data_IF_267684156555
#
_entry.id   IF_267684156555
#
_cell.length_a   1.000
_cell.length_b   1.000
_cell.length_c   1.000
_cell.angle_alpha   90.00
_cell.angle_beta   90.00
_cell.angle_gamma   90.00
#
_symmetry.space_group_name_H-M   'P 1'
#
loop_
_entity.id
_entity.type
_entity.pdbx_description
1 polymer ?
#
# COMPACT_ATOMS: atom_id res chain seq x y z
N UNK A 1 -26.28 -8.88 14.59
CA UNK A 1 -26.99 -9.18 13.64
C UNK A 1 -25.93 -8.61 12.21
N UNK A 2 -25.26 -7.08 12.22
CA UNK A 2 -24.41 -7.43 11.09
C UNK A 2 -23.38 -7.68 11.09
N UNK A 3 -22.58 -8.92 12.16
CA UNK A 3 -21.40 -9.35 12.16
C UNK A 3 -22.27 -10.61 11.69
N UNK A 4 -23.41 -11.68 11.87
CA UNK A 4 -23.42 -12.59 11.34
C UNK A 4 -23.84 -12.39 9.99
N UNK A 5 -24.25 -11.41 9.67
CA UNK A 5 -24.55 -11.06 8.00
C UNK A 5 -22.82 -10.83 7.08
N UNK A 6 -22.38 -10.88 7.80
CA UNK A 6 -21.06 -10.18 7.23
C UNK A 6 -20.35 -11.63 6.93
N UNK A 7 -20.05 -12.62 7.93
CA UNK A 7 -19.31 -13.84 8.34
C UNK A 7 -20.71 -14.61 6.87
N UNK A 8 -22.00 -14.40 7.05
CA UNK A 8 -22.69 -15.23 6.33
C UNK A 8 -22.68 -14.98 4.64
N UNK A 9 -21.88 -13.77 4.15
CA UNK A 9 -21.57 -13.56 3.00
C UNK A 9 -20.18 -13.58 2.46
N UNK A 10 -19.39 -13.25 3.60
CA UNK A 10 -17.89 -13.62 3.26
C UNK A 10 -17.83 -15.27 2.80
N UNK A 11 -18.74 -16.03 3.39
CA UNK A 11 -18.73 -17.57 3.33
C UNK A 11 -19.72 -17.68 1.38
N UNK A 12 -19.84 -16.76 1.05
CA UNK A 12 -20.30 -16.81 -0.50
C UNK A 12 -19.22 -16.45 -1.47
N UNK A 13 -19.25 -16.75 -2.57
CA UNK A 13 -18.48 -17.16 -3.63
C UNK A 13 -18.02 -15.73 -4.50
N UNK A 14 -18.29 -14.70 -3.65
CA UNK A 14 -18.29 -13.55 -4.18
C UNK A 14 -17.13 -12.91 -4.04
N UNK A 15 -15.75 -12.19 -4.83
CA UNK A 15 -14.54 -12.03 -4.71
C UNK A 15 -14.10 -10.63 -4.90
N UNK A 16 -15.61 -9.95 -5.77
CA UNK A 16 -15.39 -8.62 -5.41
C UNK A 16 -15.45 -7.88 -4.06
N UNK A 17 -14.99 -6.56 -4.05
CA UNK A 17 -15.82 -5.83 -3.06
C UNK A 17 -16.87 -4.87 -3.13
N UNK A 18 -17.24 -4.62 -4.25
CA UNK A 18 -18.46 -4.07 -4.43
C UNK A 18 -19.48 -5.13 -4.56
N UNK A 19 -19.21 -6.13 -5.71
CA UNK A 19 -20.20 -6.96 -5.32
C UNK A 19 -20.60 -7.58 -4.21
N UNK A 20 -19.84 -7.95 -3.25
CA UNK A 20 -19.75 -7.93 -1.72
C UNK A 20 -20.57 -7.07 -0.95
N UNK A 21 -20.42 -5.81 -1.51
CA UNK A 21 -21.01 -4.42 -0.85
C UNK A 21 -22.71 -4.50 -1.61
N UNK A 22 -22.82 -4.82 -2.86
CA UNK A 22 -23.92 -4.64 -3.21
C UNK A 22 -24.95 -5.74 -3.06
N UNK A 23 -23.87 -6.84 -2.23
CA UNK A 23 -25.00 -7.85 -2.09
C UNK A 23 -25.46 -7.95 -0.11
N UNK A 24 -24.77 -7.53 0.20
CA UNK A 24 -24.86 -6.86 1.84
C UNK A 24 -26.30 -5.99 1.57
N UNK A 25 -26.28 -5.04 1.07
CA UNK A 25 -27.44 -4.39 0.65
C UNK A 25 -28.74 -5.51 0.19
N UNK A 26 -28.30 -5.93 -0.97
CA UNK A 26 -29.64 -6.84 -1.16
C UNK A 26 -30.26 -7.58 -0.73
N UNK A 27 -29.37 -8.42 0.27
CA UNK A 27 -29.17 -9.41 0.94
C UNK A 27 -30.30 -8.63 2.23
N UNK A 28 -30.30 -7.69 3.01
CA UNK A 28 -31.02 -7.03 3.92
C UNK A 28 -32.33 -6.62 3.43
N UNK A 29 -32.30 -6.80 1.88
CA UNK A 29 -33.41 -5.99 1.36
C UNK A 29 -34.34 -6.82 1.03
N UNK A 30 -33.66 -8.14 0.58
CA UNK A 30 -34.64 -9.45 -0.31
C UNK A 30 -34.84 -9.44 1.38
N UNK A 31 -34.44 -9.90 2.49
CA UNK A 31 -34.86 -10.61 4.35
C UNK A 31 -36.52 -9.28 4.38
N UNK A 32 -35.84 -8.28 4.17
CA UNK A 32 -37.43 -7.57 4.77
C UNK A 32 -38.70 -7.52 3.47
N UNK A 33 -38.23 -7.55 2.37
CA UNK A 33 -38.65 -8.47 1.47
C UNK A 33 -40.20 -9.67 1.79
N UNK A 34 -38.91 -10.77 1.76
CA UNK A 34 -39.47 -11.73 2.26
C UNK A 34 -40.54 -11.88 3.51
N UNK A 35 -40.01 -10.93 4.48
CA UNK A 35 -41.00 -10.83 5.87
C UNK A 35 -42.19 -10.08 5.59
N UNK A 36 -41.88 -9.00 5.06
CA UNK A 36 -43.28 -8.14 4.50
C UNK A 36 -44.20 -9.40 3.91
N UNK A 37 -43.86 -9.65 3.01
CA UNK A 37 -44.59 -11.19 2.40
C UNK A 37 -45.23 -11.96 3.25
N UNK A 38 -44.50 -12.59 4.22
CA UNK A 38 -45.02 -13.69 4.89
C UNK A 38 -45.83 -12.98 6.25
N UNK A 39 -45.88 -11.68 6.53
CA UNK A 39 -46.40 -11.09 7.54
C UNK A 39 -47.86 -10.68 6.70
N UNK A 40 -48.09 -9.86 5.29
CA UNK A 40 -48.87 -10.02 4.53
C UNK A 40 -49.92 -10.52 4.32
N UNK A 41 -49.47 -12.38 4.02
CA UNK A 41 -50.43 -13.47 4.05
C UNK A 41 -51.48 -13.49 5.24
N UNK A 42 -51.44 -13.55 6.83
CA UNK A 42 -52.38 -13.17 7.27
C UNK A 42 -53.45 -11.97 7.15
N UNK A 43 -52.50 -10.94 7.42
CA UNK A 43 -53.26 -9.68 6.77
C UNK A 43 -54.26 -9.81 5.57
N UNK A 44 -53.91 -10.02 4.72
CA UNK A 44 -54.71 -10.10 3.03
C UNK A 44 -55.60 -11.19 3.64
N UNK A 45 -55.88 -12.70 4.28
CA UNK A 45 -56.76 -13.43 4.56
C UNK A 45 -57.38 -12.52 5.62
N UNK A 46 -57.74 -12.00 6.58
CA UNK A 46 -58.45 -11.03 7.09
C UNK A 46 -59.45 -9.53 6.83
N UNK A 47 -58.64 -9.42 5.90
CA UNK A 47 -59.55 -8.36 5.14
C UNK A 47 -61.04 -8.57 4.35
N UNK A 48 -61.33 -7.55 4.63
CA UNK A 48 -63.36 -7.99 3.59
C UNK A 48 -62.84 -7.95 2.24
N UNK A 49 -62.61 -8.95 1.56
CA UNK A 49 -62.88 -9.25 0.75
C UNK A 49 -63.56 -10.31 -0.12
N UNK A 50 -64.06 -9.82 -1.43
CA UNK A 50 -64.42 -10.94 -1.99
C UNK A 50 -63.70 -12.50 -1.99
N UNK A 51 -64.38 -13.58 -2.43
CA UNK A 51 -63.60 -15.11 -1.83
C UNK A 51 -62.47 -14.87 -3.15
N UNK A 52 -62.63 -14.50 -4.48
CA UNK A 52 -61.61 -14.44 -5.56
C UNK A 52 -60.38 -13.88 -5.26
N UNK A 53 -60.67 -12.32 -5.12
CA UNK A 53 -59.90 -11.00 -4.34
C UNK A 53 -59.10 -11.70 -3.53
N UNK A 54 -59.10 -12.16 -2.50
CA UNK A 54 -58.82 -12.79 -1.07
C UNK A 54 -57.84 -14.22 -1.48
N UNK A 55 -58.35 -14.95 -2.74
CA UNK A 55 -57.37 -16.14 -3.35
C UNK A 55 -56.25 -15.64 -3.62
N UNK A 56 -56.37 -14.28 -4.58
CA UNK A 56 -55.58 -13.70 -5.67
C UNK A 56 -54.37 -13.06 -4.61
N UNK A 57 -55.02 -12.11 -3.37
CA UNK A 57 -54.27 -11.24 -2.83
C UNK A 57 -52.93 -12.57 -2.01
N UNK A 58 -53.52 -13.52 -1.30
CA UNK A 58 -53.31 -14.50 -0.63
C UNK A 58 -52.12 -15.02 -1.34
N UNK A 59 -52.83 -15.49 -2.60
CA UNK A 59 -51.33 -16.18 -3.81
C UNK A 59 -50.49 -14.99 -4.45
N UNK A 60 -50.78 -13.45 -4.18
CA UNK A 60 -49.66 -13.04 -4.49
C UNK A 60 -48.44 -12.73 -3.22
N UNK A 61 -48.87 -12.87 -2.29
CA UNK A 61 -47.77 -13.21 -0.81
C UNK A 61 -47.31 -13.79 -0.58
N UNK A 62 -47.57 -15.28 -1.22
CA UNK A 62 -46.94 -16.62 -1.14
C UNK A 62 -46.20 -16.63 -2.13
N UNK A 63 -46.21 -15.91 -3.52
CA UNK A 63 -45.53 -15.80 -4.29
C UNK A 63 -44.32 -14.87 -4.09
N UNK A 64 -44.58 -13.93 -3.83
CA UNK A 64 -43.45 -13.23 -3.09
C UNK A 64 -42.57 -13.88 -2.38
N UNK A 65 -43.18 -14.21 -1.13
CA UNK A 65 -42.08 -14.99 -0.67
C UNK A 65 -41.77 -15.88 -0.84
N UNK A 66 -41.63 -17.03 -1.57
CA UNK A 66 -41.24 -17.75 -2.96
C UNK A 66 -40.24 -17.16 -3.44
N UNK A 67 -40.37 -16.46 -4.30
CA UNK A 67 -39.25 -15.56 -4.93
C UNK A 67 -37.94 -14.88 -3.83
N UNK A 68 -38.31 -14.63 -3.11
CA UNK A 68 -37.33 -13.86 -1.85
C UNK A 68 -36.48 -15.28 -1.58
N UNK A 69 -36.93 -15.82 -1.08
CA UNK A 69 -36.50 -17.34 -0.90
C UNK A 69 -35.94 -17.83 -1.64
N UNK A 70 -35.45 -17.66 -3.14
CA UNK A 70 -35.64 -18.17 -4.09
C UNK A 70 -33.98 -17.64 -4.46
N UNK A 71 -34.39 -15.96 -4.42
CA UNK A 71 -33.46 -15.03 -4.79
C UNK A 71 -32.10 -15.11 -3.16
N UNK A 72 -32.68 -15.57 -2.53
CA UNK A 72 -31.80 -15.64 -1.29
C UNK A 72 -30.50 -17.01 -1.74
N UNK A 73 -31.16 -17.56 -1.80
CA UNK A 73 -30.37 -19.44 -2.47
C UNK A 73 -29.61 -18.72 -3.22
N UNK A 74 -30.21 -18.24 -4.46
CA UNK A 74 -29.25 -17.73 -5.71
C UNK A 74 -28.22 -16.86 -5.13
N UNK A 75 -28.54 -15.72 -4.69
CA UNK A 75 -27.04 -14.95 -3.78
C UNK A 75 -26.51 -15.93 -3.18
N UNK A 76 -26.42 -16.94 -2.72
CA UNK A 76 -25.64 -17.47 -1.54
C UNK A 76 -24.67 -18.80 -2.62
N UNK A 77 -25.57 -18.74 -3.65
CA UNK A 77 -24.57 -19.36 -4.98
C UNK A 77 -23.52 -18.24 -5.58
N UNK A 78 -23.58 -16.87 -5.01
CA UNK A 78 -22.48 -16.22 -6.15
C UNK A 78 -23.25 -15.53 -7.03
N UNK A 79 -24.22 -15.66 -7.55
CA UNK A 79 -25.17 -15.39 -8.68
C UNK A 79 -25.42 -13.58 -8.31
N UNK A 80 -24.65 -12.92 -8.13
CA UNK A 80 -25.50 -11.38 -7.74
C UNK A 80 -26.38 -11.01 -8.86
N UNK A 81 -26.19 -11.07 -10.42
CA UNK A 81 -26.70 -10.37 -10.86
C UNK A 81 -28.40 -11.55 -11.47
N UNK A 82 -28.60 -12.39 -11.20
CA UNK A 82 -29.44 -13.67 -11.34
C UNK A 82 -30.21 -13.57 -9.65
N UNK A 83 -29.69 -13.27 -8.64
CA UNK A 83 -30.54 -12.99 -7.58
C UNK A 83 -31.19 -11.23 -7.82
N UNK A 84 -30.79 -10.33 -8.27
CA UNK A 84 -30.97 -9.52 -8.57
C UNK A 84 -32.84 -9.56 -9.68
N UNK A 85 -32.18 -10.08 -10.57
CA UNK A 85 -33.62 -10.24 -11.64
C UNK A 85 -34.65 -10.84 -10.86
N UNK A 86 -34.40 -11.99 -10.12
CA UNK A 86 -35.65 -12.93 -9.76
C UNK A 86 -36.31 -11.98 -8.82
N UNK A 87 -35.38 -11.29 -7.62
CA UNK A 87 -36.26 -10.37 -6.80
C UNK A 87 -36.68 -9.09 -7.36
N UNK A 88 -36.61 -8.66 -8.60
CA UNK A 88 -37.33 -7.73 -9.40
C UNK A 88 -38.70 -8.59 -10.14
N UNK A 89 -38.50 -9.54 -10.06
CA UNK A 89 -39.33 -10.62 -11.14
C UNK A 89 -40.11 -11.14 -9.62
N UNK A 90 -39.76 -11.05 -8.21
CA UNK A 90 -40.49 -11.48 -7.14
C UNK A 90 -41.44 -10.13 -6.61
N UNK A 91 -41.03 -9.27 -7.10
CA UNK A 91 -41.80 -7.97 -6.62
C UNK A 91 -42.78 -7.60 -7.95
N UNK A 92 -42.64 -7.74 -9.15
CA UNK A 92 -43.33 -7.17 -10.32
C UNK A 92 -44.54 -8.22 -10.59
N UNK A 93 -44.13 -9.64 -10.19
CA UNK A 93 -45.39 -10.72 -10.42
C UNK A 93 -46.56 -10.45 -9.32
N UNK A 94 -46.10 -10.36 -7.85
CA UNK A 94 -47.06 -9.85 -6.54
C UNK A 94 -47.80 -8.79 -7.03
N UNK A 95 -47.22 -8.18 -7.34
CA UNK A 95 -47.72 -6.35 -7.24
C UNK A 95 -48.56 -6.77 -8.50
N UNK A 96 -48.21 -7.33 -9.77
CA UNK A 96 -49.71 -7.59 -11.19
C UNK A 96 -50.55 -8.58 -10.36
N UNK A 97 -50.75 -9.00 -9.46
CA UNK A 97 -51.91 -9.95 -9.07
C UNK A 97 -52.39 -9.43 -8.12
N UNK A 98 -51.88 -8.61 -7.20
CA UNK A 98 -52.70 -7.82 -5.90
C UNK A 98 -53.08 -6.40 -7.08
N UNK A 99 -52.87 -5.87 -7.95
CA UNK A 99 -52.94 -5.08 -8.93
C UNK A 99 -54.60 -5.53 -9.47
N UNK A 100 -54.29 -6.82 -9.78
CA UNK A 100 -56.11 -7.35 -10.72
C UNK A 100 -56.50 -7.74 -9.97
N UNK A 101 -56.28 -7.99 -8.67
CA UNK A 101 -57.39 -8.41 -7.30
C UNK A 101 -58.20 -6.92 -6.75
N UNK A 102 -57.41 -5.88 -6.32
CA UNK A 102 -58.26 -4.58 -5.62
C UNK A 102 -58.74 -3.76 -6.65
N UNK A 103 -57.90 -3.84 -8.25
CA UNK A 103 -58.34 -2.81 -9.08
C UNK A 103 -57.69 -1.35 -8.86
N UNK A 104 -57.68 -0.83 -10.34
CA UNK A 104 -56.91 0.68 -9.77
C UNK A 104 -57.95 1.72 -9.36
N UNK A 105 -59.04 1.45 -8.83
CA UNK A 105 -60.48 2.32 -8.34
C UNK A 105 -60.08 2.80 -6.64
N UNK A 106 -59.41 1.59 -6.31
CA UNK A 106 -58.87 2.02 -4.55
C UNK A 106 -57.79 2.54 -4.76
N UNK A 107 -56.56 2.79 -5.58
CA UNK A 107 -55.31 4.03 -4.95
C UNK A 107 -54.65 4.18 -6.23
N UNK A 108 -53.97 5.08 -6.41
CA UNK A 108 -53.07 5.49 -7.31
C UNK A 108 -51.36 4.88 -6.48
N UNK A 109 -51.63 4.62 -5.15
CA UNK A 109 -50.30 3.96 -3.85
C UNK A 109 -50.53 2.34 -4.60
N UNK A 110 -51.03 1.90 -5.53
CA UNK A 110 -50.80 0.64 -5.86
C UNK A 110 -49.94 1.27 -7.34
N UNK A 111 -49.81 1.81 -7.91
CA UNK A 111 -48.94 2.63 -9.08
C UNK A 111 -47.83 2.65 -8.67
N UNK A 112 -47.93 3.63 -7.62
CA UNK A 112 -46.52 4.12 -7.00
C UNK A 112 -45.49 3.02 -6.57
N UNK A 113 -46.37 1.54 -6.12
CA UNK A 113 -45.91 0.42 -5.44
C UNK A 113 -44.69 -0.13 -6.92
N UNK A 114 -45.09 0.15 -8.04
CA UNK A 114 -44.26 -0.26 -9.19
C UNK A 114 -43.24 0.52 -9.11
N UNK A 115 -43.19 1.62 -8.57
CA UNK A 115 -41.73 2.15 -9.00
C UNK A 115 -40.66 1.61 -7.79
N UNK A 116 -40.67 0.77 -7.30
CA UNK A 116 -40.02 -0.43 -6.20
C UNK A 116 -38.80 -1.01 -6.71
N UNK A 117 -39.51 -1.79 -7.83
CA UNK A 117 -38.62 -2.84 -9.07
C UNK A 117 -37.53 -1.86 -9.58
N UNK A 118 -38.36 -0.48 -10.25
CA UNK A 118 -37.39 0.37 -11.16
C UNK A 118 -36.44 1.09 -10.32
N UNK A 119 -36.56 1.65 -8.86
CA UNK A 119 -35.88 2.03 -7.94
C UNK A 119 -34.77 1.02 -7.52
N UNK A 120 -35.15 -0.65 -7.74
CA UNK A 120 -34.28 -1.25 -7.12
C UNK A 120 -33.43 -1.73 -8.40
N UNK A 121 -33.66 -1.95 -9.42
CA UNK A 121 -33.13 -2.02 -10.40
C UNK A 121 -32.41 -0.90 -11.36
N UNK A 122 -32.66 0.03 -11.03
CA UNK A 122 -31.80 1.60 -11.26
C UNK A 122 -30.76 1.50 -10.46
N UNK A 123 -30.96 1.41 -8.96
CA UNK A 123 -29.76 0.81 -8.14
C UNK A 123 -28.86 -0.39 -8.52
N UNK A 124 -29.31 -1.20 -8.54
CA UNK A 124 -28.82 -2.70 -8.97
C UNK A 124 -28.38 -3.54 -10.01
N UNK A 125 -29.27 -3.20 -10.96
CA UNK A 125 -29.26 -3.62 -12.27
C UNK A 125 -28.28 -3.03 -13.37
N UNK A 126 -27.68 -3.64 -14.22
CA UNK A 126 -27.48 -3.25 -15.52
C UNK A 126 -28.77 -2.10 -16.22
N UNK A 127 -28.31 -1.31 -17.43
CA UNK A 127 -28.51 -0.52 -18.32
C UNK A 127 -30.16 -1.74 -18.69
N UNK A 128 -29.37 -2.87 -19.23
CA UNK A 128 -30.53 -3.80 -19.77
C UNK A 128 -31.57 -4.54 -18.95
N UNK A 129 -30.98 -4.74 -17.41
CA UNK A 129 -32.11 -5.01 -16.49
C UNK A 129 -33.20 -3.70 -16.29
N UNK A 130 -32.71 -2.79 -15.99
CA UNK A 130 -33.30 -1.45 -15.72
C UNK A 130 -34.29 -0.99 -16.90
N UNK A 131 -33.88 -1.19 -18.54
CA UNK A 131 -34.79 -1.83 -19.12
C UNK A 131 -35.84 -2.24 -19.07
N UNK A 132 -35.84 -3.45 -18.76
CA UNK A 132 -36.61 -4.82 -19.18
C UNK A 132 -37.36 -4.24 -18.09
N UNK A 133 -36.99 -3.64 -16.41
CA UNK A 133 -38.12 -3.64 -16.12
C UNK A 133 -39.15 -2.58 -15.70
N UNK A 134 -38.28 -1.12 -16.64
CA UNK A 134 -39.42 -0.37 -16.96
C UNK A 134 -40.52 -0.84 -17.60
N UNK A 135 -39.79 -1.44 -19.17
CA UNK A 135 -41.06 -2.20 -19.73
C UNK A 135 -41.91 -3.10 -19.40
N UNK A 136 -41.22 -3.70 -18.43
CA UNK A 136 -42.82 -5.00 -18.11
C UNK A 136 -43.53 -4.27 -17.49
N UNK A 137 -42.51 -3.20 -16.08
CA UNK A 137 -43.52 -2.65 -14.78
C UNK A 137 -44.95 -1.24 -16.40
N UNK A 138 -44.48 -1.15 -17.14
CA UNK A 138 -45.36 -0.48 -17.98
C UNK A 138 -46.25 -1.06 -18.79
N UNK A 139 -45.63 -2.04 -19.47
CA UNK A 139 -46.65 -3.57 -19.76
C UNK A 139 -47.52 -4.08 -18.92
N UNK A 140 -47.49 -4.27 -17.66
CA UNK A 140 -48.02 -4.55 -16.66
C UNK A 140 -49.67 -3.47 -16.06
N UNK A 141 -49.10 -2.60 -16.31
CA UNK A 141 -49.94 -1.33 -15.95
C UNK A 141 -50.83 -0.86 -17.06
N UNK A 142 -50.33 -1.18 -18.16
CA UNK A 142 -50.98 -0.82 -19.70
C UNK A 142 -52.14 -1.77 -19.83
N UNK A 143 -51.70 -3.58 -19.58
CA UNK A 143 -52.84 -4.67 -19.74
C UNK A 143 -53.61 -4.26 -18.82
N UNK A 144 -53.60 -4.12 -17.64
CA UNK A 144 -54.93 -3.80 -16.41
C UNK A 144 -55.46 -2.83 -16.44
N UNK A 145 -55.24 -1.65 -17.34
CA UNK A 145 -55.84 -0.69 -17.49
C UNK A 145 -56.96 -0.71 -18.96
N UNK A 146 -56.34 -1.93 -19.67
CA UNK A 146 -57.06 -2.41 -21.29
C UNK A 146 -58.43 -3.22 -20.79
N UNK A 147 -57.93 -4.09 -19.73
CA UNK A 147 -58.70 -5.12 -19.74
C UNK A 147 -59.77 -4.74 -18.92
N UNK A 148 -61.07 -5.14 -19.50
CA UNK A 148 -62.61 -5.06 -18.76
C UNK A 148 -63.24 -5.91 -17.61
N UNK A 149 -62.09 -6.13 -17.13
CA UNK A 149 -62.51 -7.40 -15.94
C UNK A 149 -61.93 -6.73 -14.58
N UNK A 150 -61.35 -5.44 -15.14
CA UNK A 150 -60.84 -4.97 -13.49
C UNK A 150 -62.10 -3.35 -13.30
N UNK A 151 -61.87 -3.19 -12.31
CA UNK A 151 -62.51 -2.27 -12.06
C UNK A 151 -61.93 -0.79 -12.36
N UNK A 152 -62.76 -0.10 -13.12
CA UNK A 152 -61.99 1.27 -13.84
C UNK A 152 -62.19 2.19 -12.97
N UNK A 153 -61.24 3.04 -12.65
CA UNK A 153 -61.76 4.33 -11.59
C UNK A 153 -62.53 5.20 -12.12
N UNK A 154 -63.11 6.08 -11.36
CA UNK A 154 -64.12 6.94 -11.92
C UNK A 154 -63.13 8.33 -11.67
N UNK A 155 -61.71 8.15 -12.01
CA UNK A 155 -60.41 9.25 -12.43
C UNK A 155 -61.19 10.75 -13.67
N UNK A 156 -60.60 11.76 -13.19
CA UNK A 156 -61.16 12.48 -14.71
C UNK A 156 -60.10 12.56 -15.71
N UNK A 157 -58.95 11.52 -15.34
CA UNK A 157 -58.26 12.11 -16.08
C UNK A 157 -58.20 10.56 -17.33
N UNK A 158 -58.19 10.62 -18.64
CA UNK A 158 -57.69 9.24 -19.30
C UNK A 158 -56.67 8.34 -19.33
N UNK A 159 -57.36 6.71 -19.14
CA UNK A 159 -56.05 5.78 -18.85
C UNK A 159 -54.46 6.31 -19.54
N UNK A 160 -54.31 6.72 -21.08
CA UNK A 160 -53.15 6.84 -21.63
C UNK A 160 -52.66 7.63 -20.62
N UNK A 161 -53.06 8.72 -20.19
CA UNK A 161 -52.55 10.27 -19.19
C UNK A 161 -51.78 9.61 -18.43
N UNK A 162 -52.51 8.24 -16.80
CA UNK A 162 -51.94 8.45 -16.38
C UNK A 162 -50.62 6.95 -16.41
N UNK A 163 -50.67 6.40 -17.52
CA UNK A 163 -49.76 5.65 -18.11
C UNK A 163 -48.34 6.36 -18.16
N UNK A 164 -48.66 7.41 -19.84
CA UNK A 164 -47.80 8.47 -19.46
C UNK A 164 -46.80 9.00 -18.40
N UNK A 165 -47.97 9.19 -18.02
CA UNK A 165 -47.12 10.19 -16.45
C UNK A 165 -46.05 8.88 -15.49
N UNK A 166 -46.79 7.80 -15.23
CA UNK A 166 -46.15 6.47 -14.67
C UNK A 166 -45.12 5.99 -15.14
N UNK A 167 -44.92 5.84 -16.58
CA UNK A 167 -43.67 5.17 -17.21
C UNK A 167 -42.47 6.79 -17.92
N UNK A 168 -43.40 7.89 -17.63
CA UNK A 168 -41.78 9.31 -17.58
C UNK A 168 -41.23 9.17 -16.15
N UNK A 169 -41.71 9.18 -15.15
CA UNK A 169 -41.97 8.69 -13.91
C UNK A 169 -40.50 7.74 -13.59
N UNK A 170 -41.07 6.61 -14.23
CA UNK A 170 -39.98 5.58 -14.39
C UNK A 170 -38.65 5.65 -14.88
N UNK A 171 -38.78 6.11 -15.66
CA UNK A 171 -37.66 6.27 -16.83
C UNK A 171 -36.68 7.48 -16.50
N UNK A 172 -37.75 8.50 -15.85
CA UNK A 172 -36.61 9.98 -15.16
C UNK A 172 -36.07 9.24 -14.01
N UNK A 173 -36.55 8.71 -12.96
CA UNK A 173 -36.20 8.02 -11.76
C UNK A 173 -35.53 7.04 -11.90
N UNK A 174 -35.44 6.20 -12.66
CA UNK A 174 -34.50 5.00 -12.79
C UNK A 174 -33.20 5.42 -13.44
N UNK A 175 -32.93 6.00 -14.84
CA UNK A 175 -31.74 7.22 -14.94
C UNK A 175 -31.02 7.60 -14.07
N UNK A 176 -32.11 8.80 -13.36
CA UNK A 176 -30.95 8.83 -12.37
C UNK A 176 -30.37 8.45 -11.62
N UNK A 177 -31.45 7.35 -11.18
CA UNK A 177 -30.67 6.37 -9.79
C UNK A 177 -29.46 5.74 -10.49
N UNK A 178 -29.62 5.20 -11.78
CA UNK A 178 -28.48 4.33 -12.66
C UNK A 178 -27.64 5.30 -12.58
N UNK A 179 -27.73 6.11 -13.23
CA UNK A 179 -26.55 7.42 -13.43
C UNK A 179 -25.78 7.43 -12.28
N UNK A 180 -26.31 7.68 -10.81
CA UNK A 180 -26.12 7.84 -9.61
C UNK A 180 -25.34 6.79 -8.89
N UNK A 181 -25.81 5.60 -9.18
CA UNK A 181 -25.48 4.33 -8.91
C UNK A 181 -23.61 4.22 -9.30
N UNK A 182 -23.92 4.11 -10.77
CA UNK A 182 -22.61 3.94 -11.46
C UNK A 182 -21.30 5.21 -10.77
N UNK A 183 -21.51 6.73 -10.78
CA UNK A 183 -20.97 7.71 -10.47
C UNK A 183 -20.25 7.24 -9.51
N UNK A 184 -21.14 6.93 -7.92
CA UNK A 184 -20.85 6.31 -6.83
C UNK A 184 -19.91 5.20 -6.92
N UNK A 185 -19.58 4.18 -7.72
CA UNK A 185 -19.17 2.89 -8.06
C UNK A 185 -17.66 3.64 -8.06
N UNK A 186 -18.34 4.53 -9.01
CA UNK A 186 -16.32 4.99 -9.70
C UNK A 186 -15.64 5.44 -8.88
N UNK A 187 -16.19 6.95 -7.97
CA UNK A 187 -15.70 7.25 -6.87
C UNK A 187 -15.09 6.14 -6.20
N UNK A 188 -16.00 5.48 -5.65
CA UNK A 188 -15.22 4.58 -4.43
C UNK A 188 -14.68 3.48 -4.73
N UNK A 189 -14.44 2.89 -6.18
CA UNK A 189 -13.15 2.50 -7.00
C UNK A 189 -11.97 3.50 -6.76
N UNK A 190 -11.91 4.63 -6.78
CA UNK A 190 -11.34 5.36 -7.32
C UNK A 190 -10.57 5.83 -6.04
N UNK A 191 -11.17 5.64 -4.92
CA UNK A 191 -10.78 6.46 -3.75
C UNK A 191 -9.71 4.85 -3.00
N UNK A 192 -10.68 3.64 -3.31
CA UNK A 192 -9.93 2.35 -3.01
C UNK A 192 -8.75 2.24 -3.83
N UNK A 193 -9.10 2.16 -4.93
CA UNK A 193 -7.34 2.39 -6.24
C UNK A 193 -6.35 2.94 -5.17
N UNK A 194 -6.61 4.52 -4.86
CA UNK A 194 -5.69 5.68 -4.12
C UNK A 194 -5.22 5.40 -2.95
N UNK A 195 -5.99 4.69 -2.20
CA UNK A 195 -5.56 4.50 -0.94
C UNK A 195 -4.50 3.01 -0.84
N UNK A 196 -4.62 1.78 -1.85
CA UNK A 196 -4.08 0.57 -1.82
C UNK A 196 -2.12 1.46 -2.52
N UNK A 197 -2.57 2.44 -3.24
CA UNK A 197 -1.30 3.06 -4.09
C UNK A 197 -0.35 3.55 -3.00
N UNK A 198 -0.81 4.53 -2.18
CA UNK A 198 -0.96 5.09 -0.67
C UNK A 198 -0.53 4.25 0.57
N UNK A 199 -0.11 2.88 0.56
CA UNK A 199 -0.15 2.19 1.35
C UNK A 199 0.83 1.51 0.85
N UNK A 200 1.25 1.01 -0.32
CA UNK A 200 1.90 0.44 -1.04
C UNK A 200 3.56 1.67 -1.06
N UNK A 201 3.11 3.06 -1.20
CA UNK A 201 4.17 3.34 -1.40
C UNK A 201 4.72 3.86 0.09
N UNK A 202 3.76 3.92 0.93
CA UNK A 202 4.37 4.23 2.17
C UNK A 202 5.29 2.61 3.17
N UNK A 203 5.12 1.27 2.58
CA UNK A 203 5.95 0.17 2.93
C UNK A 203 7.53 0.67 2.35
N UNK A 204 7.17 0.41 1.23
CA UNK A 204 8.38 0.94 0.02
C UNK A 204 9.52 2.13 0.84
N UNK A 205 8.78 3.49 1.22
CA UNK A 205 9.60 4.40 2.03
C UNK A 205 9.81 3.58 2.96
N UNK A 206 9.06 3.41 4.13
CA UNK A 206 10.02 2.70 5.11
C UNK A 206 10.40 1.59 5.34
N UNK A 207 10.14 0.95 4.17
CA UNK A 207 11.70 -0.09 3.75
C UNK A 207 12.99 0.33 3.78
N UNK A 208 13.24 1.11 2.72
CA UNK A 208 13.90 2.08 1.76
C UNK A 208 14.94 2.92 3.42
N UNK A 209 13.73 3.26 3.76
CA UNK A 209 14.17 3.83 5.58
C UNK A 209 15.03 3.37 6.09
N UNK A 210 14.44 2.16 6.36
CA UNK A 210 15.07 1.16 7.12
C UNK A 210 16.64 0.08 6.94
N UNK A 211 16.67 0.77 5.48
CA UNK A 211 18.13 0.04 4.84
C UNK A 211 18.79 1.34 4.75
N UNK A 212 18.21 2.56 4.52
CA UNK A 212 19.70 3.92 4.17
C UNK A 212 20.25 3.76 5.88
N UNK A 213 18.87 3.54 7.22
CA UNK A 213 19.42 3.72 8.53
C UNK A 213 20.64 2.90 8.92
N UNK A 214 20.53 1.18 8.58
CA UNK A 214 21.71 0.31 8.66
C UNK A 214 23.11 0.68 7.29
N UNK A 215 22.46 1.15 6.42
CA UNK A 215 24.12 1.73 5.71
C UNK A 215 24.67 2.53 7.00
N UNK A 216 24.01 3.53 7.30
CA UNK A 216 24.72 4.73 7.58
C UNK A 216 25.51 4.23 9.63
N UNK A 217 24.35 3.19 9.93
CA UNK A 217 25.08 2.64 11.19
C UNK A 217 26.32 1.54 10.41
N UNK A 218 26.71 1.19 9.64
CA UNK A 218 27.42 0.21 9.15
C UNK A 218 28.70 1.31 9.00
N UNK A 219 28.28 2.55 8.24
CA UNK A 219 29.83 3.30 7.26
C UNK A 219 30.04 3.80 8.82
N UNK A 220 29.60 4.87 10.03
CA UNK A 220 29.86 4.80 11.05
C UNK A 220 30.92 4.30 11.47
N UNK A 221 30.25 2.94 12.03
CA UNK A 221 31.45 2.10 12.44
C UNK A 221 32.30 1.66 11.73
N UNK A 222 32.64 1.66 10.05
CA UNK A 222 34.01 1.41 9.73
C UNK A 222 35.01 2.89 9.69
N UNK A 223 34.27 4.03 9.70
CA UNK A 223 34.79 5.18 10.10
C UNK A 223 34.93 5.37 11.70
N UNK A 224 34.69 4.59 12.11
CA UNK A 224 35.15 4.48 14.08
C UNK A 224 36.19 3.59 13.98
N UNK A 225 35.91 2.61 13.53
CA UNK A 225 37.20 1.85 13.83
C UNK A 225 38.41 1.92 12.68
N UNK A 226 38.09 2.93 11.51
CA UNK A 226 39.39 3.48 10.64
C UNK A 226 40.06 4.07 11.81
N UNK A 227 39.15 5.25 12.12
CA UNK A 227 39.76 6.20 13.28
C UNK A 227 40.31 5.80 14.00
N UNK A 228 40.32 4.59 15.23
CA UNK A 228 40.58 3.94 16.47
C UNK A 228 41.68 3.10 15.85
N UNK A 229 41.79 2.55 14.76
CA UNK A 229 43.13 1.51 14.39
C UNK A 229 43.89 3.17 13.94
N UNK A 230 43.64 4.17 13.22
CA UNK A 230 44.82 5.37 12.79
C UNK A 230 44.98 6.12 14.36
N UNK A 231 44.58 6.10 15.44
CA UNK A 231 45.08 6.55 16.52
C UNK A 231 46.04 5.94 17.01
N UNK A 232 45.37 4.58 17.54
CA UNK A 232 46.01 3.34 18.18
C UNK A 232 47.87 3.53 16.95
N UNK A 233 47.77 3.23 15.37
CA UNK A 233 49.03 3.54 14.80
C UNK A 233 49.59 4.18 15.20
N UNK A 234 48.90 5.89 15.09
CA UNK A 234 49.77 7.16 15.64
C UNK A 234 50.38 7.16 16.91
N UNK A 235 49.27 6.58 18.13
CA UNK A 235 50.14 6.62 19.73
C UNK A 235 51.26 5.82 19.21
N UNK A 236 51.34 3.92 18.84
CA UNK A 236 52.21 3.24 19.05
C UNK A 236 53.68 3.97 18.31
N UNK A 237 53.44 4.16 16.85
CA UNK A 237 54.33 4.76 16.42
C UNK A 237 55.43 6.02 17.21
N UNK A 238 54.34 7.16 17.71
CA UNK A 238 55.35 8.34 18.57
C UNK A 238 55.53 7.55 19.48
N UNK A 239 55.34 6.74 20.33
CA UNK A 239 55.42 6.19 21.53
C UNK A 239 57.14 5.29 21.68
N UNK A 240 57.18 4.87 20.12
CA UNK A 240 58.05 3.69 19.70
C UNK A 240 59.06 4.22 20.71
N UNK A 241 60.01 3.06 21.09
CA UNK A 241 61.38 3.38 21.47
C UNK A 241 62.63 3.19 20.04
N UNK A 242 61.99 2.96 19.45
CA UNK A 242 62.96 2.97 17.99
C UNK A 242 62.57 3.82 17.23
N UNK A 243 63.40 4.29 16.39
CA UNK A 243 63.32 5.40 15.27
C UNK A 243 62.63 4.81 14.45
N UNK A 244 61.25 5.27 14.17
CA UNK A 244 61.12 4.80 12.63
C UNK A 244 60.45 6.18 11.19
N UNK A 245 60.52 5.80 10.63
CA UNK A 245 60.71 6.66 9.18
C UNK A 245 59.44 5.71 8.27
N UNK A 246 58.69 7.10 7.51
CA UNK A 246 58.09 6.42 6.40
C UNK A 246 58.69 7.02 5.22
N UNK A 247 58.77 6.27 3.69
CA UNK A 247 59.53 7.50 3.01
C UNK A 247 58.91 7.28 1.37
N UNK A 248 59.22 7.66 0.65
CA UNK A 248 58.20 7.79 -0.54
C UNK A 248 59.16 6.43 -1.67
N UNK A 249 58.43 6.28 -3.00
CA UNK A 249 59.69 4.77 -3.51
C UNK A 249 60.31 5.81 -4.41
N UNK A 250 60.91 6.98 -4.02
CA UNK A 250 61.65 7.59 -4.78
C UNK A 250 62.62 7.68 -3.21
N UNK A 251 62.71 7.64 -2.11
CA UNK A 251 63.69 6.72 -0.94
C UNK A 251 63.68 8.25 0.32
N UNK A 252 62.57 9.81 -0.16
CA UNK A 252 62.31 10.23 0.57
C UNK A 252 61.41 10.56 1.34
N UNK A 253 62.18 10.92 2.84
CA UNK A 253 61.38 10.59 4.11
C UNK A 253 59.55 11.50 4.17
N UNK A 254 59.04 11.19 3.99
CA UNK A 254 57.69 11.68 4.38
C UNK A 254 57.14 11.44 5.86
N UNK A 255 57.76 10.84 6.87
CA UNK A 255 57.74 10.88 7.90
C UNK A 255 58.37 10.53 8.93
N UNK A 256 58.52 10.77 10.05
CA UNK A 256 59.66 10.11 11.30
C UNK A 256 59.06 10.54 12.53
N UNK A 257 59.59 9.70 13.09
CA UNK A 257 58.84 9.33 14.91
C UNK A 257 59.35 10.35 15.85
N UNK A 258 59.05 10.19 16.52
CA UNK A 258 59.43 11.05 17.55
C UNK A 258 60.84 10.69 18.09
N UNK A 259 61.01 9.38 18.32
CA UNK A 259 62.34 8.56 18.75
C UNK A 259 63.32 8.79 17.85
N UNK A 260 63.36 8.70 16.28
CA UNK A 260 64.35 8.76 15.49
C UNK A 260 64.80 10.50 15.13
N UNK A 261 64.16 11.20 15.86
CA UNK A 261 64.20 12.64 15.84
C UNK A 261 65.21 13.29 16.97
N UNK A 262 65.05 12.50 18.42
CA UNK A 262 65.69 12.55 19.55
C UNK A 262 66.96 11.88 19.02
N UNK A 263 66.79 10.52 18.29
CA UNK A 263 67.80 9.84 17.62
C UNK A 263 69.52 10.84 16.95
N UNK A 264 68.32 11.31 16.02
CA UNK A 264 68.94 11.99 14.25
C UNK A 264 69.65 13.36 15.20
N UNK A 265 69.15 13.77 16.08
CA UNK A 265 68.88 15.47 16.71
C UNK A 265 68.62 16.22 16.01
N UNK A 266 67.91 16.12 14.93
CA UNK A 266 67.63 16.92 14.12
C UNK A 266 65.24 16.97 14.27
N UNK A 267 64.89 18.51 13.95
CA UNK A 267 63.49 18.29 14.58
C UNK A 267 62.95 17.34 13.03
N UNK A 268 61.55 16.41 13.67
CA UNK A 268 60.88 16.23 12.39
C UNK A 268 60.82 16.69 10.93
N UNK A 269 60.50 18.49 10.38
CA UNK A 269 60.67 18.82 9.48
C UNK A 269 62.16 19.31 9.01
N UNK A 270 62.84 18.96 9.41
CA UNK A 270 64.05 19.15 8.52
C UNK A 270 64.73 17.96 7.93
N UNK A 271 63.65 16.56 8.53
CA UNK A 271 64.25 15.20 8.58
C UNK A 271 63.83 14.94 7.16
N UNK A 272 62.34 15.90 6.68
CA UNK A 272 61.52 15.22 5.82
C UNK A 272 62.25 15.49 4.28
N UNK A 273 61.96 14.73 3.05
CA UNK A 273 62.50 14.68 1.76
C UNK A 273 64.21 14.13 1.82
N UNK A 274 65.06 14.64 1.21
CA UNK A 274 65.94 14.49 1.52
C UNK A 274 67.03 14.74 3.21
N UNK A 275 66.34 15.71 3.71
CA UNK A 275 66.70 16.12 4.65
C UNK A 275 67.44 15.16 5.71
N UNK A 276 67.36 14.25 5.56
CA UNK A 276 67.81 12.99 6.68
C UNK A 276 69.36 12.46 6.41
N UNK A 277 69.50 13.16 5.28
CA UNK A 277 71.18 12.26 4.99
C UNK A 277 72.16 13.61 5.84
N UNK A 278 71.52 14.33 6.11
CA UNK A 278 72.54 15.67 7.38
C UNK A 278 72.98 15.11 8.56
N UNK A 279 71.74 13.65 8.67
CA UNK A 279 72.34 13.27 10.13
C UNK A 279 73.38 12.53 10.15
N UNK A 280 73.15 11.79 8.84
CA UNK A 280 74.72 11.03 8.96
C UNK A 280 76.06 11.46 9.20
N UNK A 281 77.20 10.72 9.92
CA UNK A 281 78.02 10.76 9.77
C UNK A 281 79.20 10.93 8.75
N UNK A 282 79.77 11.95 8.35
CA UNK A 282 80.11 11.97 7.04
C UNK A 282 81.20 10.54 6.10
N UNK A 283 82.15 10.40 7.48
CA UNK A 283 82.25 8.93 6.63
C UNK A 283 81.84 7.52 6.07
N UNK A 284 80.36 7.68 7.06
CA UNK A 284 79.58 6.46 6.74
C UNK A 284 78.33 7.14 5.40
N UNK A 285 78.21 8.38 5.36
CA UNK A 285 77.26 8.70 4.65
C UNK A 285 76.69 8.78 3.26
N UNK A 286 77.81 8.46 2.10
CA UNK A 286 77.85 7.91 0.69
C UNK A 286 77.49 6.14 0.44
N UNK A 287 78.14 5.53 1.69
CA UNK A 287 77.50 4.25 1.61
C UNK A 287 76.34 4.09 2.08
N UNK A 288 75.76 4.65 2.93
CA UNK A 288 74.48 4.44 3.40
C UNK A 288 73.35 5.03 2.60
N UNK A 289 73.73 6.70 1.62
CA UNK A 289 72.93 6.94 0.70
C UNK A 289 72.48 5.63 -0.54
N UNK A 290 73.65 5.04 -1.59
CA UNK A 290 74.25 4.52 -2.10
C UNK A 290 73.21 2.93 -1.48
N UNK A 291 73.01 2.40 -0.54
CA UNK A 291 72.66 1.43 0.02
C UNK A 291 70.87 1.48 0.18
N UNK A 292 70.97 2.65 0.57
CA UNK A 292 69.15 3.07 0.91
C UNK A 292 68.47 3.03 -0.79
N UNK A 293 69.06 3.76 -1.82
CA UNK A 293 68.49 4.06 -2.76
C UNK A 293 68.67 2.65 -3.46
N UNK A 294 69.68 1.67 -3.29
CA UNK A 294 69.34 0.39 -3.69
C UNK A 294 68.61 -0.39 -3.57
N UNK A 295 68.18 -0.25 -2.14
CA UNK A 295 67.43 -0.59 -1.67
C UNK A 295 65.41 -0.53 -1.96
N UNK A 296 65.62 1.02 -1.28
CA UNK A 296 64.19 1.26 -2.31
C UNK A 296 64.19 1.16 -3.66
N UNK A 297 65.17 1.00 -4.71
CA UNK A 297 64.70 0.74 -5.95
C UNK A 297 64.81 -0.91 -6.25
N UNK A 298 65.17 -2.10 -5.72
CA UNK A 298 65.38 -3.19 -5.96
C UNK A 298 64.13 -3.74 -4.79
N UNK A 299 63.50 -3.24 -3.92
CA UNK A 299 62.09 -3.65 -3.11
C UNK A 299 62.69 -4.90 -1.96
N UNK A 300 64.19 -4.70 -1.55
CA UNK A 300 64.35 -6.02 -0.62
C UNK A 300 64.31 -5.02 0.87
N UNK A 301 64.17 -6.35 1.69
CA UNK A 301 63.60 -5.24 3.01
C UNK A 301 65.72 -4.90 3.88
N UNK A 302 65.83 -3.99 3.61
CA UNK A 302 67.41 -3.63 4.56
C UNK A 302 67.03 -3.51 5.94
N UNK A 303 68.30 -4.70 6.53
CA UNK A 303 67.84 -4.22 7.64
C UNK A 303 69.59 -3.66 8.61
N UNK A 304 69.79 -2.71 8.77
CA UNK A 304 71.14 -2.24 9.21
C UNK A 304 71.07 -1.56 10.53
N UNK A 305 72.48 -1.55 11.06
CA UNK A 305 72.21 -0.81 12.40
C UNK A 305 73.63 0.65 11.88
N UNK A 306 72.65 1.97 12.00
CA UNK A 306 73.46 2.79 11.29
C UNK A 306 73.47 3.77 12.56
N UNK A 307 74.82 4.46 12.80
CA UNK A 307 75.51 5.25 13.21
C UNK A 307 75.19 6.80 13.03
N UNK A 308 74.52 7.49 14.08
CA UNK A 308 73.62 8.90 13.91
C UNK A 308 74.98 9.52 14.37
N UNK A 309 75.14 10.96 13.64
CA UNK A 309 75.80 12.09 14.41
C UNK A 309 75.66 12.65 15.75
N UNK A 310 75.74 12.75 16.87
CA UNK A 310 75.36 13.42 18.06
C UNK A 310 75.72 14.74 17.18
N UNK A 311 74.21 15.56 17.84
CA UNK A 311 74.60 17.08 17.84
C UNK A 311 75.44 17.40 19.14
N UNK A 312 76.57 18.18 18.94
CA UNK A 312 77.72 18.79 20.15
C UNK A 312 77.12 19.02 21.03
N UNK A 313 76.24 19.38 21.60
CA UNK A 313 75.87 20.37 22.40
C UNK A 313 75.28 19.78 23.42
N UNK A 314 75.45 18.63 24.18
CA UNK A 314 75.06 18.09 25.65
C UNK A 314 76.65 17.11 26.01
N UNK A 315 77.98 17.28 25.92
CA UNK A 315 78.87 16.71 26.15
C UNK A 315 79.59 18.52 26.83
N UNK A 316 79.30 18.42 28.16
CA UNK A 316 80.26 19.43 28.92
C UNK A 316 81.33 18.46 29.28
N UNK A 317 82.26 18.02 28.54
CA UNK A 317 84.07 17.66 29.49
C UNK A 317 84.35 16.96 28.15
N UNK A 318 84.29 16.67 26.97
CA UNK A 318 84.87 15.77 26.19
C UNK A 318 86.08 17.02 24.91
N UNK A 319 87.00 16.98 25.10
CA UNK A 319 88.25 17.13 24.19
C UNK A 319 88.51 16.41 23.49
N UNK A 320 87.52 15.75 22.25
CA UNK A 320 87.76 14.39 21.63
C UNK A 320 87.05 14.67 20.14
N UNK A 321 87.42 14.31 18.92
CA UNK A 321 86.97 14.15 17.65
C UNK A 321 85.40 13.54 18.10
N UNK A 322 84.90 13.68 16.57
CA UNK A 322 83.42 12.81 17.02
C UNK A 322 83.27 11.67 16.96
N UNK A 323 83.08 11.01 18.36
CA UNK A 323 82.98 9.51 18.81
C UNK A 323 81.50 9.56 18.75
N UNK A 324 81.41 8.19 17.62
CA UNK A 324 80.12 6.98 17.72
C UNK A 324 79.73 7.01 19.03
N UNK A 325 77.99 7.91 18.91
CA UNK A 325 77.88 8.05 20.77
C UNK A 325 76.34 7.12 20.45
N UNK A 326 75.30 6.72 18.89
CA UNK A 326 74.51 5.85 19.05
C UNK A 326 74.22 5.06 18.27
N UNK A 327 74.56 3.80 18.30
CA UNK A 327 73.79 2.65 17.11
C UNK A 327 72.78 1.76 17.98
N UNK A 328 71.09 2.34 17.16
CA UNK A 328 70.29 1.56 17.45
C UNK A 328 69.70 1.12 15.95
N UNK A 329 69.26 -0.39 16.32
CA UNK A 329 68.41 -0.41 15.63
C UNK A 329 67.41 -0.23 14.56
N UNK A 330 67.59 0.91 13.29
CA UNK A 330 66.36 1.31 12.64
C UNK A 330 65.73 0.22 12.04
N UNK A 331 64.27 -0.04 12.32
CA UNK A 331 63.12 -0.56 11.48
C UNK A 331 62.55 0.03 10.44
N UNK A 332 62.53 -0.59 8.93
CA UNK A 332 61.42 0.03 7.67
C UNK A 332 60.16 -0.93 8.06
#
# INVERSE_FOLDING_TARGET
>A
MRERLRRWINDAAIHDPIEVRKAEFLTVMIIGLFVLGFVGTPISFLTPLSAIQKSLTVSADLTMSAFMAAALLVLRCGRLNNAVLLTICGLLVPLSMTLSALGIARGGYVLVAFLMPVVLAGVMADVVGLAFTITVSAGIVFFTFANPLVPQPELPLPAAAIISVFTLIAIVLGVFLHRFSRVLERTINEMLIRERELEHSRLVLERNMSALEREIVERRRAEFALRESDDKFRALVTHSPVGIFQATPLGDYLFVNKQWSDLAGLPPEAALGEGWQAALHPDDAAHVIESWQLSVTGGQRLRRNTAFCCPAIRCAGCSAPPSRCATGPILY
#
